data_IF_662498447043
#
_entry.id   IF_662498447043
#
_cell.length_a   1.000
_cell.length_b   1.000
_cell.length_c   1.000
_cell.angle_alpha   90.00
_cell.angle_beta   90.00
_cell.angle_gamma   90.00
#
_symmetry.space_group_name_H-M   'P 1'
#
loop_
_entity.id
_entity.type
_entity.pdbx_description
1 polymer ?
#
# COMPACT_ATOMS: atom_id res chain seq x y z
N UNK A 1 -23.11 -16.03 -29.06
CA UNK A 1 -22.10 -15.64 -28.27
C UNK A 1 -21.43 -16.07 -27.75
N UNK A 2 -19.87 -15.70 -28.22
CA UNK A 2 -18.87 -16.93 -28.06
C UNK A 2 -17.81 -17.00 -27.03
N UNK A 3 -17.32 -18.15 -26.99
CA UNK A 3 -16.63 -18.94 -26.03
C UNK A 3 -15.97 -17.84 -25.58
N UNK A 4 -14.88 -16.94 -26.54
CA UNK A 4 -14.10 -16.06 -26.36
C UNK A 4 -14.30 -14.62 -25.47
N UNK A 5 -15.56 -14.40 -25.23
CA UNK A 5 -16.40 -13.19 -24.58
C UNK A 5 -16.27 -13.47 -23.20
N UNK A 6 -16.61 -14.65 -22.33
CA UNK A 6 -16.67 -15.21 -21.41
C UNK A 6 -15.38 -15.55 -20.51
N UNK A 7 -14.21 -15.84 -21.26
CA UNK A 7 -12.83 -15.78 -21.21
C UNK A 7 -12.16 -14.61 -20.72
N UNK A 8 -12.36 -13.71 -21.66
CA UNK A 8 -12.57 -12.32 -21.54
C UNK A 8 -12.77 -11.37 -19.78
N UNK A 9 -14.05 -11.83 -20.09
CA UNK A 9 -14.64 -11.14 -18.99
C UNK A 9 -14.23 -11.80 -17.19
N UNK A 10 -14.26 -13.06 -17.44
CA UNK A 10 -13.11 -13.40 -16.08
C UNK A 10 -12.20 -13.34 -15.60
N UNK A 11 -11.29 -12.74 -16.58
CA UNK A 11 -10.02 -11.88 -16.52
C UNK A 11 -10.01 -10.52 -16.13
N UNK A 12 -10.68 -9.83 -16.34
CA UNK A 12 -11.40 -8.34 -15.85
C UNK A 12 -11.48 -8.32 -14.81
N UNK A 13 -12.27 -9.81 -14.55
CA UNK A 13 -13.25 -9.05 -13.01
C UNK A 13 -12.30 -9.98 -11.99
N UNK A 14 -11.34 -10.49 -12.33
CA UNK A 14 -9.86 -11.24 -11.45
C UNK A 14 -8.87 -9.84 -11.15
N UNK A 15 -8.99 -9.07 -12.35
CA UNK A 15 -7.92 -7.89 -12.49
C UNK A 15 -8.72 -7.12 -11.44
N UNK A 16 -10.09 -6.59 -11.56
CA UNK A 16 -10.93 -5.87 -10.82
C UNK A 16 -10.85 -5.60 -9.60
N UNK A 17 -11.37 -7.28 -9.30
CA UNK A 17 -10.90 -8.10 -8.06
C UNK A 17 -9.70 -7.22 -7.20
N UNK A 18 -8.48 -7.70 -7.45
CA UNK A 18 -7.27 -7.54 -7.28
C UNK A 18 -7.13 -5.96 -7.01
N UNK A 19 -7.44 -4.86 -7.68
CA UNK A 19 -7.61 -3.74 -7.85
C UNK A 19 -8.31 -2.83 -6.51
N UNK A 20 -9.07 -3.28 -6.61
CA UNK A 20 -10.12 -3.11 -5.51
C UNK A 20 -9.69 -3.88 -4.18
N UNK A 21 -9.27 -4.80 -3.98
CA UNK A 21 -8.80 -5.06 -2.62
C UNK A 21 -7.51 -3.93 -2.39
N UNK A 22 -6.22 -4.00 -3.36
CA UNK A 22 -5.46 -2.82 -3.22
C UNK A 22 -6.07 -1.51 -2.58
N UNK A 23 -6.97 -1.23 -3.07
CA UNK A 23 -7.48 0.21 -2.96
C UNK A 23 -8.15 0.14 -1.27
N UNK A 24 -8.69 -0.86 -0.69
CA UNK A 24 -9.70 -1.07 0.26
C UNK A 24 -8.39 -1.27 1.47
N UNK A 25 -7.65 -2.13 0.76
CA UNK A 25 -6.46 -2.32 1.98
C UNK A 25 -5.67 -0.90 2.09
N UNK A 26 -5.22 -0.13 1.34
CA UNK A 26 -4.62 1.33 1.31
C UNK A 26 -5.30 2.35 1.79
N UNK A 27 -6.33 1.81 1.83
CA UNK A 27 -7.44 2.94 2.92
C UNK A 27 -7.72 2.99 3.67
N UNK A 28 -7.55 1.72 4.21
CA UNK A 28 -7.49 1.45 5.91
C UNK A 28 -6.16 1.41 6.65
N UNK A 29 -5.51 0.60 6.04
CA UNK A 29 -3.90 1.55 6.10
C UNK A 29 -3.26 2.76 6.73
N UNK A 30 -4.32 4.17 5.36
CA UNK A 30 -4.37 4.94 6.07
C UNK A 30 -5.19 5.49 7.05
N UNK A 31 -6.36 4.86 7.16
CA UNK A 31 -6.90 4.77 8.30
C UNK A 31 -5.99 4.78 9.69
N UNK A 32 -5.59 3.77 10.16
CA UNK A 32 -4.58 3.24 10.77
C UNK A 32 -3.27 4.24 11.30
N UNK A 33 -2.97 4.96 10.16
CA UNK A 33 -1.53 5.57 9.96
C UNK A 33 -2.59 6.70 10.82
N UNK A 34 -3.55 7.84 10.56
CA UNK A 34 -4.33 8.82 11.31
C UNK A 34 -4.40 8.17 12.80
N UNK A 35 -4.91 7.24 13.19
CA UNK A 35 -5.40 6.56 14.49
C UNK A 35 -4.01 6.59 15.09
N UNK A 36 -2.77 6.41 14.94
CA UNK A 36 -1.18 6.42 14.92
C UNK A 36 -1.20 7.75 15.24
N UNK A 37 -1.30 8.48 14.21
CA UNK A 37 -0.99 9.87 14.42
C UNK A 37 -1.64 10.97 15.40
N UNK A 38 -2.61 10.19 15.67
CA UNK A 38 -3.74 10.90 16.58
C UNK A 38 -3.57 9.93 18.24
N UNK A 39 -3.01 8.97 18.42
CA UNK A 39 -2.66 8.40 19.42
C UNK A 39 -1.45 8.64 20.46
N UNK A 40 -0.96 9.99 20.28
CA UNK A 40 0.50 10.40 20.64
C UNK A 40 0.55 9.94 22.32
N UNK A 41 -0.69 10.28 23.41
CA UNK A 41 -0.67 10.57 24.54
C UNK A 41 -0.85 8.41 24.65
N UNK A 42 -1.46 7.54 24.42
CA UNK A 42 -1.50 6.11 24.30
C UNK A 42 0.23 5.54 23.97
N UNK A 43 0.97 6.01 23.21
CA UNK A 43 2.44 6.01 23.37
C UNK A 43 3.39 6.42 24.57
N UNK A 44 3.15 7.28 25.39
CA UNK A 44 3.60 7.61 26.82
C UNK A 44 3.22 6.45 27.96
N UNK A 45 1.71 5.75 27.77
CA UNK A 45 1.33 4.86 28.59
C UNK A 45 1.04 3.69 28.47
N UNK A 46 2.05 2.70 28.10
CA UNK A 46 1.68 0.95 27.54
C UNK A 46 0.28 0.53 27.73
N UNK A 47 -0.40 0.63 26.78
CA UNK A 47 -2.60 0.48 27.02
C UNK A 47 -2.85 -1.14 26.46
N UNK A 48 -3.66 -1.83 26.53
CA UNK A 48 -4.06 -2.91 25.59
C UNK A 48 -4.58 -2.43 24.13
N UNK A 49 -5.04 -0.67 23.99
CA UNK A 49 -5.05 -0.22 23.20
C UNK A 49 -4.07 0.19 22.15
N UNK A 50 -2.95 0.36 22.95
CA UNK A 50 -1.61 0.34 21.37
C UNK A 50 -1.45 -1.09 21.08
N UNK A 51 -1.72 -2.26 21.52
CA UNK A 51 -1.18 -3.56 21.33
C UNK A 51 -2.19 -3.53 20.07
N UNK A 52 -3.69 -3.83 20.34
CA UNK A 52 -4.68 -3.95 19.57
C UNK A 52 -4.08 -2.88 18.41
N UNK A 53 -3.98 -1.16 18.55
CA UNK A 53 -3.47 -0.74 17.04
C UNK A 53 -2.58 -1.35 16.33
N UNK A 54 -1.45 -1.19 17.09
CA UNK A 54 -0.09 -2.46 16.28
C UNK A 54 -0.45 -3.40 15.99
N UNK A 55 -1.45 -4.41 16.22
CA UNK A 55 -1.73 -6.12 15.54
C UNK A 55 -2.14 -4.96 14.40
N UNK A 56 -3.26 -4.16 14.55
CA UNK A 56 -3.81 -3.66 13.33
C UNK A 56 -3.00 -3.31 12.17
N UNK A 57 -2.09 -2.62 12.76
CA UNK A 57 -1.10 -2.22 11.88
C UNK A 57 -0.44 -3.19 11.36
N UNK A 58 0.09 -4.23 11.54
CA UNK A 58 0.72 -5.50 11.43
C UNK A 58 -0.11 -6.42 10.02
N UNK A 59 -1.67 -6.05 10.09
CA UNK A 59 -2.41 -6.76 9.39
C UNK A 59 -2.70 -6.25 8.58
N UNK A 60 -2.66 -4.42 8.59
CA UNK A 60 -2.80 -3.82 7.48
C UNK A 60 -1.52 -3.50 6.18
N UNK A 61 -0.79 -3.62 7.26
CA UNK A 61 0.30 -3.84 6.50
C UNK A 61 0.86 -4.85 5.42
N UNK A 62 0.26 -5.68 6.44
CA UNK A 62 0.82 -7.39 5.72
C UNK A 62 -0.46 -7.59 4.56
N UNK A 63 -2.01 -7.38 4.40
CA UNK A 63 -2.39 -7.21 3.59
C UNK A 63 -2.48 -6.21 2.42
N UNK A 64 -1.07 -5.09 2.54
CA UNK A 64 -0.98 -4.49 1.14
C UNK A 64 -0.17 -4.73 0.59
N UNK A 65 0.80 -5.69 1.58
CA UNK A 65 1.73 -6.13 0.74
C UNK A 65 1.40 -7.66 0.36
N UNK A 66 0.50 -8.04 0.66
CA UNK A 66 0.01 -9.71 -0.05
C UNK A 66 -0.62 -8.75 -1.63
N UNK A 67 -1.44 -7.88 -0.95
CA UNK A 67 -2.58 -7.03 -2.39
C UNK A 67 -1.65 -7.21 -3.64
N UNK A 68 -0.32 -5.93 -2.83
CA UNK A 68 0.81 -5.28 -3.66
C UNK A 68 1.23 -6.43 -4.63
N UNK A 69 1.79 -7.37 -3.90
CA UNK A 69 2.23 -8.89 -4.50
C UNK A 69 1.18 -9.29 -5.63
N UNK A 70 0.16 -9.82 -5.04
CA UNK A 70 -0.95 -9.83 -6.10
C UNK A 70 -1.14 -9.37 -7.37
N UNK A 71 -1.28 -8.11 -7.30
CA UNK A 71 -1.67 -7.10 -8.31
C UNK A 71 0.13 -6.99 -9.50
N UNK A 72 0.65 -6.92 -8.62
CA UNK A 72 2.40 -7.01 -9.38
C UNK A 72 2.30 -8.27 -10.40
N UNK A 73 1.97 -9.49 -9.80
CA UNK A 73 2.03 -10.77 -9.78
C UNK A 73 1.23 -11.02 -11.17
N UNK A 74 -0.20 -10.87 -11.13
CA UNK A 74 -1.13 -10.88 -11.82
C UNK A 74 -2.12 -10.48 -13.01
N UNK A 75 -1.52 -8.85 -12.46
CA UNK A 75 -2.27 -7.71 -13.41
C UNK A 75 -1.55 -7.47 -14.66
N UNK A 76 -2.05 -8.14 -15.57
CA UNK A 76 -1.32 -8.02 -16.77
C UNK A 76 -2.67 -6.86 -17.95
N UNK A 77 -2.43 -5.11 -18.40
CA UNK A 77 -0.85 -5.02 -18.16
C UNK A 77 -0.39 -4.29 -17.56
N UNK A 78 1.00 -3.54 -17.41
CA UNK A 78 1.78 -2.44 -16.63
C UNK A 78 1.45 -1.72 -15.99
N UNK A 79 0.32 -0.62 -17.09
CA UNK A 79 -0.14 0.45 -16.78
C UNK A 79 -1.93 0.35 -15.98
N UNK A 80 -2.20 -1.33 -15.97
CA UNK A 80 -3.20 -0.92 -15.30
C UNK A 80 -2.50 -1.32 -13.37
N UNK A 81 -1.69 -1.65 -12.83
CA UNK A 81 -1.35 -2.35 -12.04
C UNK A 81 -0.68 -0.58 -11.68
N UNK A 82 -0.09 0.16 -12.31
CA UNK A 82 0.52 1.74 -12.43
C UNK A 82 -0.54 2.45 -11.78
N UNK A 83 -2.10 2.18 -12.46
CA UNK A 83 -3.08 2.80 -11.77
C UNK A 83 -3.97 2.22 -10.37
N UNK A 84 -3.61 1.10 -10.46
CA UNK A 84 -4.15 0.86 -9.42
C UNK A 84 -3.27 1.22 -7.87
N UNK A 85 -2.07 1.06 -7.96
CA UNK A 85 -0.73 1.90 -7.30
C UNK A 85 -1.82 3.35 -6.78
N UNK A 86 -1.66 4.14 -7.97
CA UNK A 86 -2.36 5.31 -8.08
C UNK A 86 -3.13 5.32 -6.82
N UNK A 87 -4.85 5.18 -7.29
CA UNK A 87 -5.51 4.51 -6.51
C UNK A 87 -5.38 4.53 -5.28
N UNK A 88 -4.57 3.14 -5.08
CA UNK A 88 -4.74 2.48 -3.75
C UNK A 88 -3.37 3.43 -2.81
N UNK A 89 -2.24 4.54 -3.33
CA UNK A 89 -2.58 5.92 -2.77
C UNK A 89 -3.36 6.74 -2.72
N UNK A 90 -4.55 7.36 -3.22
CA UNK A 90 -5.16 7.77 -3.38
C UNK A 90 -6.02 7.80 -1.89
N UNK A 91 -6.40 6.65 -2.06
CA UNK A 91 -7.54 5.86 -0.84
C UNK A 91 -6.75 6.24 0.38
N UNK A 92 -5.80 5.65 0.47
CA UNK A 92 -4.30 5.84 1.57
C UNK A 92 -4.74 7.43 2.37
N UNK A 93 -4.23 8.02 1.38
CA UNK A 93 -4.79 9.52 1.55
C UNK A 93 -5.81 10.09 2.19
N UNK A 94 -7.36 9.58 1.50
CA UNK A 94 -8.26 9.43 2.21
C UNK A 94 -8.47 8.96 3.41
N UNK A 95 -8.53 7.78 4.23
CA UNK A 95 -7.97 7.30 5.09
C UNK A 95 -7.50 7.62 6.15
N UNK A 96 -6.17 9.09 5.75
CA UNK A 96 -5.58 9.34 6.86
C UNK A 96 -5.74 11.16 7.20
N UNK A 97 -5.04 11.70 6.41
CA UNK A 97 -5.87 13.47 6.31
C UNK A 97 -4.94 13.94 5.44
N UNK A 98 -5.32 15.17 4.50
CA UNK A 98 -5.25 15.79 3.12
C UNK A 98 -3.74 16.74 4.11
N UNK A 99 -2.95 16.58 4.77
CA UNK A 99 -1.96 16.94 4.78
C UNK A 99 -0.48 17.35 3.84
N UNK A 100 0.39 17.96 3.66
CA UNK A 100 1.55 18.45 2.74
C UNK A 100 2.34 17.54 3.33
N UNK A 101 2.39 17.26 4.46
CA UNK A 101 3.31 15.69 4.83
C UNK A 101 2.77 14.58 4.67
N UNK A 102 1.52 14.14 4.61
CA UNK A 102 0.74 12.78 3.97
C UNK A 102 1.06 13.19 2.71
N UNK A 103 0.66 14.02 1.75
CA UNK A 103 0.77 13.81 0.70
C UNK A 103 2.18 13.70 -0.08
N UNK A 104 3.69 14.19 0.88
CA UNK A 104 4.72 14.00 0.20
C UNK A 104 4.99 12.44 0.36
N UNK A 105 4.70 11.85 1.66
CA UNK A 105 4.97 10.58 1.94
C UNK A 105 4.32 9.70 0.77
N UNK A 106 3.27 10.16 1.09
CA UNK A 106 2.51 9.06 0.04
C UNK A 106 2.41 9.58 -1.74
N UNK A 107 3.30 10.29 -2.16
CA UNK A 107 3.56 10.44 -3.44
C UNK A 107 4.93 9.76 -3.61
N UNK A 108 5.90 9.50 -2.13
CA UNK A 108 6.59 8.96 -2.34
C UNK A 108 6.51 7.66 -2.36
N UNK A 109 5.51 6.62 -1.27
CA UNK A 109 4.74 5.53 -1.93
C UNK A 109 4.06 4.78 -3.42
N UNK A 110 4.00 5.99 -4.02
CA UNK A 110 3.52 5.62 -5.41
C UNK A 110 4.83 5.40 -6.10
N UNK A 111 5.57 6.59 -6.31
CA UNK A 111 6.86 6.25 -7.11
C UNK A 111 7.22 5.09 -6.67
N UNK A 112 7.59 4.53 -5.48
CA UNK A 112 8.59 3.63 -5.29
C UNK A 112 7.30 1.99 -5.84
N UNK A 113 6.11 1.67 -5.47
CA UNK A 113 5.16 1.24 -6.37
C UNK A 113 5.16 1.03 -7.69
N UNK A 114 5.58 2.18 -8.21
CA UNK A 114 5.37 2.30 -9.74
C UNK A 114 6.70 1.91 -9.94
N UNK A 115 8.14 2.28 -9.41
CA UNK A 115 8.92 1.67 -10.03
C UNK A 115 9.02 0.01 -9.28
N UNK A 116 8.79 -0.30 -8.38
CA UNK A 116 8.25 -1.98 -7.95
C UNK A 116 7.76 -2.94 -9.22
N UNK A 117 6.76 -2.37 -10.18
CA UNK A 117 5.66 -2.01 -10.85
C UNK A 117 6.60 -2.52 -11.91
N UNK A 118 7.15 -1.64 -12.40
CA UNK A 118 8.19 -1.58 -13.97
C UNK A 118 9.17 -2.96 -13.49
N UNK A 119 9.89 -2.77 -12.61
CA UNK A 119 10.97 -3.55 -12.35
C UNK A 119 10.48 -5.01 -12.62
N UNK A 120 9.50 -5.58 -12.28
CA UNK A 120 9.37 -6.88 -11.94
C UNK A 120 8.67 -7.47 -13.25
N UNK A 121 8.06 -6.61 -14.08
CA UNK A 121 7.43 -6.36 -15.35
C UNK A 121 8.83 -7.06 -16.40
N UNK A 122 9.55 -5.39 -16.11
CA UNK A 122 11.00 -5.87 -17.16
C UNK A 122 11.61 -7.51 -16.90
N UNK A 123 11.71 -7.65 -15.30
CA UNK A 123 12.47 -8.86 -15.06
C UNK A 123 11.44 -10.01 -15.96
N UNK A 124 10.33 -10.01 -16.13
CA UNK A 124 9.14 -11.34 -16.04
C UNK A 124 9.22 -11.05 -17.45
N UNK A 125 9.66 -10.22 -18.25
CA UNK A 125 9.58 -9.73 -19.99
C UNK A 125 11.23 -10.34 -20.43
N UNK A 126 11.99 -10.26 -19.83
CA UNK A 126 13.35 -10.66 -19.72
C UNK A 126 13.95 -12.01 -19.75
N UNK A 127 13.90 -12.52 -18.31
CA UNK A 127 13.84 -13.63 -17.98
C UNK A 127 12.65 -15.21 -18.66
N UNK A 128 13.11 -15.71 -19.33
CA UNK A 128 12.50 -16.93 -19.49
C UNK A 128 12.14 -17.98 -18.68
N UNK A 129 12.67 -17.68 -17.08
CA UNK A 129 12.72 -18.73 -15.91
C UNK A 129 11.54 -17.21 -14.81
N UNK A 130 10.23 -18.00 -14.54
CA UNK A 130 10.06 -17.43 -13.74
C UNK A 130 10.93 -17.59 -12.55
N UNK A 131 11.40 -16.43 -11.87
CA UNK A 131 11.79 -16.62 -10.35
C UNK A 131 11.59 -15.38 -9.63
N UNK A 132 10.87 -16.18 -8.53
CA UNK A 132 10.59 -15.08 -7.21
C UNK A 132 11.09 -13.60 -7.07
N UNK A 133 12.44 -13.93 -7.10
CA UNK A 133 13.43 -13.32 -6.57
C UNK A 133 13.35 -11.55 -6.92
N UNK A 134 13.01 -10.80 -7.80
CA UNK A 134 12.08 -10.01 -8.14
C UNK A 134 11.03 -9.23 -7.50
N UNK A 135 9.89 -10.16 -6.97
CA UNK A 135 8.76 -9.73 -6.09
C UNK A 135 9.19 -9.64 -5.32
N UNK A 136 10.30 -10.50 -4.30
CA UNK A 136 11.28 -10.37 -2.98
C UNK A 136 11.38 -9.34 -2.55
N UNK A 137 12.30 -8.71 -3.60
CA UNK A 137 13.63 -7.48 -3.40
C UNK A 137 12.64 -5.98 -3.06
N UNK A 138 11.97 -6.56 -4.22
CA UNK A 138 10.63 -4.96 -4.59
C UNK A 138 9.90 -4.74 -4.18
N UNK A 139 9.49 -6.35 -2.86
CA UNK A 139 8.24 -5.95 -2.02
C UNK A 139 9.07 -5.34 -0.21
N UNK A 140 10.38 -5.94 0.03
CA UNK A 140 11.23 -5.26 0.79
C UNK A 140 11.33 -3.83 0.46
N UNK A 141 11.53 -3.28 -0.48
CA UNK A 141 11.84 -1.77 -0.70
C UNK A 141 9.99 -0.82 -0.56
N UNK A 142 8.93 -1.80 -1.26
CA UNK A 142 7.90 -1.15 -0.58
C UNK A 142 7.97 -1.48 0.88
N UNK A 143 7.85 -2.30 1.51
CA UNK A 143 7.95 -2.69 3.09
C UNK A 143 8.74 -1.72 3.83
N UNK A 144 9.82 -1.11 2.85
CA UNK A 144 10.29 -0.04 4.09
C UNK A 144 9.62 1.51 3.89
N UNK A 145 9.19 1.81 2.67
CA UNK A 145 8.50 2.85 2.49
C UNK A 145 6.91 2.82 3.13
N UNK A 146 6.34 1.69 3.38
CA UNK A 146 4.97 1.61 4.16
C UNK A 146 5.24 1.71 5.63
N UNK A 147 6.90 1.30 6.54
CA UNK A 147 7.24 1.62 7.49
C UNK A 147 7.38 3.34 7.63
N UNK A 148 8.39 3.67 6.39
CA UNK A 148 8.47 5.17 6.74
C UNK A 148 7.20 6.30 6.87
N UNK A 149 6.35 5.35 6.00
CA UNK A 149 5.18 6.25 6.24
C UNK A 149 4.67 6.52 7.67
N UNK A 150 4.31 5.16 7.85
CA UNK A 150 4.08 4.74 10.10
C UNK A 150 4.88 5.61 10.35
N UNK A 151 6.18 5.53 10.39
CA UNK A 151 6.76 6.49 11.45
C UNK A 151 7.02 8.27 10.98
N UNK A 152 6.74 8.16 9.46
CA UNK A 152 5.84 9.74 9.15
C UNK A 152 4.90 10.09 9.99
N UNK A 153 3.97 9.22 10.26
CA UNK A 153 2.61 9.59 11.09
C UNK A 153 2.55 9.83 12.01
N UNK A 154 3.56 8.80 13.36
CA UNK A 154 4.30 9.14 14.72
C UNK A 154 4.80 10.43 14.24
N UNK A 155 5.69 10.77 13.83
CA UNK A 155 6.34 12.69 13.55
C UNK A 155 5.31 13.70 13.26
N UNK A 156 4.24 13.70 12.71
CA UNK A 156 3.53 14.48 12.21
C UNK A 156 2.69 14.78 13.54
N UNK A 157 1.97 13.43 14.02
CA UNK A 157 1.47 13.49 15.54
C UNK A 157 1.86 14.26 16.98
N UNK A 158 3.11 14.40 16.24
CA UNK A 158 3.71 14.68 17.63
C UNK A 158 4.23 16.38 17.49
N UNK A 159 4.78 16.49 15.82
CA UNK A 159 4.81 17.82 16.03
C UNK A 159 3.50 18.85 16.00
N UNK A 160 2.66 18.30 15.74
CA UNK A 160 1.15 18.91 15.73
C UNK A 160 0.62 18.83 17.23
N UNK A 161 0.91 18.18 18.21
CA UNK A 161 0.86 18.12 19.76
C UNK A 161 1.92 19.14 20.26
N UNK A 162 3.58 19.30 19.97
CA UNK A 162 3.96 20.50 20.63
C UNK A 162 4.20 21.83 19.95
N UNK A 163 3.71 22.11 18.55
CA UNK A 163 3.26 23.51 18.32
C UNK A 163 1.62 23.81 19.27
N UNK A 164 1.03 22.97 19.55
CA UNK A 164 -0.42 23.36 20.56
C UNK A 164 -0.15 23.32 21.70
N UNK A 165 0.79 23.16 22.45
CA UNK A 165 1.20 23.68 24.04
C UNK A 165 2.37 25.00 23.73
#
# INVERSE_FOLDING_TARGET
MSKGENKNMGKWFKVSFFIMLLIGTGYFFGTICKQIGQSYDLILSPSKELLILLLWFLLTLFAVLVSSGLVVALVRPIWTGIIAFALSGLAMLMGWDLTIGSFILVLTYILIAIFYTVSVAKEMTQRIKFSVSPISEGQAILTIALILLACGSLYFGYSEYIKKE
#
